data_IF_335607398948
#
_entry.id   IF_335607398948
#
_cell.length_a   1.000
_cell.length_b   1.000
_cell.length_c   1.000
_cell.angle_alpha   90.00
_cell.angle_beta   90.00
_cell.angle_gamma   90.00
#
_symmetry.space_group_name_H-M   'P 1'
#
loop_
_entity.id
_entity.type
_entity.pdbx_description
1 polymer ?
#
# COMPACT_ATOMS: atom_id res chain seq x y z
N UNK A 1 -16.84 23.72 16.89
CA UNK A 1 -15.46 22.56 15.92
C UNK A 1 -16.05 22.18 15.00
N UNK A 2 -16.08 22.05 13.49
CA UNK A 2 -16.04 21.34 12.56
C UNK A 2 -15.04 20.44 12.27
N UNK A 3 -15.16 19.35 12.60
CA UNK A 3 -14.33 18.42 11.97
C UNK A 3 -14.60 18.22 10.09
N UNK A 4 -13.50 18.04 9.48
CA UNK A 4 -13.30 18.32 7.57
C UNK A 4 -13.84 16.59 7.66
N UNK A 5 -14.60 17.16 6.46
CA UNK A 5 -15.56 15.58 5.87
C UNK A 5 -14.37 14.16 5.53
N UNK A 6 -13.01 14.97 5.17
CA UNK A 6 -12.11 14.38 3.96
C UNK A 6 -11.33 13.74 5.84
N UNK A 7 -10.61 14.66 6.81
CA UNK A 7 -10.09 14.07 7.85
C UNK A 7 -11.66 12.62 8.51
N UNK A 8 -12.36 13.38 8.65
CA UNK A 8 -13.73 11.80 8.99
C UNK A 8 -13.15 10.84 8.71
N UNK A 9 -13.05 11.02 6.78
CA UNK A 9 -13.19 9.91 6.08
C UNK A 9 -11.93 8.59 6.23
N UNK A 10 -10.80 9.48 6.42
CA UNK A 10 -9.78 9.13 6.58
C UNK A 10 -9.66 8.34 7.42
N UNK A 11 -10.15 8.73 8.62
CA UNK A 11 -10.18 7.89 10.05
C UNK A 11 -10.88 7.05 10.33
N UNK A 12 -12.18 7.22 9.51
CA UNK A 12 -12.94 5.89 9.61
C UNK A 12 -12.59 4.45 8.50
N UNK A 13 -11.37 5.08 7.64
CA UNK A 13 -11.08 3.92 6.87
C UNK A 13 -9.90 3.52 7.74
N UNK A 14 -8.99 4.08 8.39
CA UNK A 14 -8.09 3.59 8.87
C UNK A 14 -8.67 2.93 10.27
N UNK A 15 -9.30 3.00 10.75
CA UNK A 15 -9.95 1.74 11.29
C UNK A 15 -10.60 0.34 11.30
N UNK A 16 -11.05 1.15 10.04
CA UNK A 16 -11.26 0.04 9.59
C UNK A 16 -10.65 -0.90 8.99
N UNK A 17 -9.27 -0.64 8.42
CA UNK A 17 -8.11 -0.81 8.07
C UNK A 17 -7.66 -1.92 9.19
N UNK A 18 -7.81 -1.22 10.42
CA UNK A 18 -6.91 -1.92 11.91
C UNK A 18 -7.54 -3.46 11.77
N UNK A 19 -9.10 -2.76 11.69
CA UNK A 19 -9.99 -3.98 12.40
C UNK A 19 -9.88 -4.89 11.42
N UNK A 20 -9.46 -4.97 10.49
CA UNK A 20 -8.94 -6.04 9.37
C UNK A 20 -7.37 -6.87 9.75
N UNK A 21 -6.80 -5.75 10.50
CA UNK A 21 -5.68 -6.50 10.01
C UNK A 21 -4.80 -6.16 9.17
N UNK A 22 -5.13 -5.13 9.05
CA UNK A 22 -4.34 -3.67 7.47
C UNK A 22 -3.56 -2.79 8.94
N UNK A 23 -2.09 -3.20 8.35
CA UNK A 23 -1.87 -1.76 9.75
C UNK A 23 -1.24 -0.65 8.44
N UNK A 24 -2.49 0.47 8.91
CA UNK A 24 -1.93 1.74 8.38
C UNK A 24 -0.92 2.83 8.79
N UNK A 25 -0.07 3.41 8.20
CA UNK A 25 1.12 4.40 8.63
C UNK A 25 0.86 5.79 7.76
N UNK A 26 1.44 6.27 7.46
CA UNK A 26 2.09 7.94 7.18
C UNK A 26 3.70 7.16 7.60
N UNK A 27 4.28 7.23 6.28
CA UNK A 27 5.62 7.23 6.34
C UNK A 27 6.53 7.78 4.96
N UNK A 28 7.80 8.36 5.11
CA UNK A 28 8.60 9.01 4.43
C UNK A 28 8.45 7.86 2.22
N UNK A 29 8.42 8.51 1.49
CA UNK A 29 7.58 7.74 0.45
C UNK A 29 9.56 7.51 0.61
N UNK A 30 9.97 6.01 0.20
CA UNK A 30 10.83 5.48 -0.42
C UNK A 30 11.57 5.89 -1.72
N UNK A 31 12.41 6.15 -2.32
CA UNK A 31 13.16 7.05 -3.26
C UNK A 31 12.97 6.13 -4.49
N UNK A 32 13.11 4.46 -4.28
CA UNK A 32 12.70 3.39 -5.05
C UNK A 32 11.19 3.74 -5.98
N UNK A 33 10.49 3.73 -4.73
CA UNK A 33 8.65 3.88 -5.06
C UNK A 33 8.83 5.18 -6.19
N UNK A 34 9.77 6.15 -6.48
CA UNK A 34 8.87 7.17 -7.36
C UNK A 34 7.86 7.81 -7.41
N UNK A 35 7.17 7.87 -6.11
CA UNK A 35 5.91 8.52 -5.85
C UNK A 35 6.08 10.23 -5.75
N UNK A 36 5.18 10.48 -6.60
CA UNK A 36 5.07 11.94 -7.18
C UNK A 36 5.32 12.70 -6.11
N UNK A 37 5.79 13.28 -5.44
CA UNK A 37 5.80 14.24 -4.47
C UNK A 37 4.85 15.48 -4.37
N UNK A 38 4.30 16.58 -4.18
CA UNK A 38 4.22 18.05 -4.00
C UNK A 38 5.31 18.52 -3.41
N UNK A 39 5.84 19.85 -4.00
CA UNK A 39 6.69 20.55 -3.31
C UNK A 39 6.39 20.91 -2.00
N UNK A 40 5.63 20.93 -1.66
CA UNK A 40 5.31 21.30 -0.33
C UNK A 40 5.74 20.77 0.96
N UNK A 41 6.75 21.04 2.11
CA UNK A 41 6.92 20.29 2.53
C UNK A 41 6.82 19.16 3.95
N UNK A 42 5.23 19.06 4.05
CA UNK A 42 4.78 18.01 4.23
C UNK A 42 4.25 17.09 2.98
N UNK A 43 4.51 16.90 1.85
CA UNK A 43 3.68 16.22 0.86
C UNK A 43 5.04 15.07 0.59
N UNK A 44 5.65 14.62 1.44
CA UNK A 44 6.97 14.05 1.31
C UNK A 44 6.52 12.29 2.05
N UNK A 45 5.07 12.44 2.82
CA UNK A 45 4.46 11.28 3.51
C UNK A 45 3.60 10.94 2.59
N UNK A 46 3.44 9.28 2.56
CA UNK A 46 2.84 8.61 1.85
C UNK A 46 2.27 7.34 3.13
N UNK A 47 0.43 7.02 2.50
CA UNK A 47 -0.14 5.88 3.23
C UNK A 47 0.64 5.20 2.99
N UNK A 48 1.26 3.68 4.18
CA UNK A 48 1.51 2.56 3.82
C UNK A 48 0.81 1.81 4.49
N UNK A 49 -0.31 0.89 4.23
CA UNK A 49 -1.06 -0.37 4.57
C UNK A 49 -0.31 -1.47 4.34
N UNK A 50 -0.09 -2.10 5.48
CA UNK A 50 1.00 -3.34 5.80
C UNK A 50 -0.09 -4.83 6.68
N UNK A 51 0.12 -5.99 5.74
CA UNK A 51 -0.28 -7.46 6.20
C UNK A 51 1.19 -7.65 7.34
N UNK A 52 0.60 -8.54 8.22
CA UNK A 52 2.29 -8.88 8.84
C UNK A 52 1.67 -10.56 8.80
N UNK A 53 2.29 -11.46 8.43
CA UNK A 53 2.17 -13.12 7.75
C UNK A 53 3.47 -13.64 9.14
N UNK A 54 2.87 -14.33 10.53
CA UNK A 54 3.52 -14.70 11.43
C UNK A 54 4.39 -15.76 10.76
N UNK A 55 5.63 -15.81 10.89
CA UNK A 55 7.03 -16.73 11.68
C UNK A 55 6.98 -16.91 9.51
N UNK A 56 6.54 -16.06 8.96
CA UNK A 56 6.94 -15.94 7.42
C UNK A 56 8.50 -15.02 7.33
N UNK A 57 9.01 -16.19 5.76
CA UNK A 57 10.54 -15.12 5.67
C UNK A 57 10.50 -15.36 4.14
N UNK A 58 9.53 -14.07 3.85
CA UNK A 58 9.35 -13.55 2.76
C UNK A 58 10.66 -12.58 2.07
N UNK A 59 10.80 -13.39 0.92
CA UNK A 59 12.51 -12.76 0.03
C UNK A 59 11.68 -11.27 -0.10
N UNK A 60 13.38 -10.25 -0.11
CA UNK A 60 13.13 -8.99 -0.42
C UNK A 60 12.78 -8.96 -1.70
N UNK A 61 11.31 -8.34 -1.61
CA UNK A 61 10.44 -7.59 -3.36
C UNK A 61 10.28 -5.92 -3.34
N UNK A 62 10.63 -5.32 -4.36
CA UNK A 62 10.07 -3.81 -4.65
C UNK A 62 9.52 -3.71 -5.96
N UNK A 63 8.36 -3.42 -6.20
CA UNK A 63 7.85 -3.08 -7.23
C UNK A 63 6.69 -2.27 -7.07
N UNK A 64 7.16 -0.72 -8.28
CA UNK A 64 6.01 0.38 -8.43
C UNK A 64 4.87 -0.50 -9.39
N UNK A 65 3.75 0.00 -9.30
CA UNK A 65 2.37 0.26 -10.38
C UNK A 65 2.57 0.90 -11.27
N UNK A 66 2.80 0.68 -12.61
CA UNK A 66 2.47 1.11 -13.85
C UNK A 66 1.44 0.27 -14.72
N UNK A 67 0.46 1.31 -14.95
CA UNK A 67 -0.81 0.82 -16.18
C UNK A 67 -1.19 -0.21 -15.59
N UNK A 68 -1.03 -0.39 -14.23
CA UNK A 68 -2.23 -1.16 -13.42
C UNK A 68 -1.59 -3.01 -13.54
N UNK A 69 0.20 -2.73 -13.66
CA UNK A 69 1.12 -3.73 -13.32
C UNK A 69 2.44 -3.27 -12.55
N UNK A 70 2.86 -4.74 -11.52
CA UNK A 70 3.72 -4.28 -10.87
C UNK A 70 5.14 -4.29 -11.82
N UNK A 71 5.76 -3.36 -11.94
CA UNK A 71 6.97 -2.75 -12.69
C UNK A 71 8.18 -3.35 -11.58
N UNK A 72 8.51 -4.50 -11.43
CA UNK A 72 9.65 -4.68 -10.75
C UNK A 72 11.01 -4.42 -10.34
N UNK A 73 11.04 -3.99 -9.55
CA UNK A 73 12.33 -3.04 -9.22
C UNK A 73 13.34 -3.73 -8.82
N UNK A 74 13.19 -4.63 -7.75
CA UNK A 74 13.80 -6.28 -7.01
C UNK A 74 13.26 -6.77 -6.64
N UNK A 75 13.40 -7.99 -6.90
CA UNK A 75 12.94 -9.47 -6.29
C UNK A 75 12.79 -10.64 -7.43
N UNK A 76 12.52 -11.53 -7.62
CA UNK A 76 12.29 -12.44 -8.23
C UNK A 76 11.21 -12.17 -9.43
N UNK A 77 11.62 -12.39 -10.59
CA UNK A 77 11.00 -12.60 -11.87
C UNK A 77 9.22 -12.73 -11.72
N UNK A 78 8.95 -13.91 -10.81
CA UNK A 78 7.90 -14.38 -10.73
C UNK A 78 6.66 -12.77 -10.29
N UNK A 79 7.37 -12.33 -9.33
CA UNK A 79 6.18 -10.87 -9.78
C UNK A 79 6.35 -9.92 -10.71
N UNK A 80 6.97 -9.91 -11.98
CA UNK A 80 7.15 -9.21 -12.61
C UNK A 80 5.59 -8.85 -13.54
N UNK A 81 5.00 -7.67 -13.89
CA UNK A 81 4.16 -7.72 -14.91
C UNK A 81 2.80 -8.13 -14.28
N UNK A 82 2.62 -8.80 -12.99
CA UNK A 82 1.76 -9.10 -11.86
C UNK A 82 -0.13 -8.24 -12.22
N UNK A 83 -0.70 -8.41 -13.04
CA UNK A 83 -1.78 -7.41 -12.35
C UNK A 83 -2.23 -6.69 -11.26
N UNK A 84 -2.14 -5.67 -11.08
CA UNK A 84 -2.37 -4.87 -10.19
C UNK A 84 -4.03 -4.05 -10.31
N UNK A 85 -5.15 -5.21 -9.78
CA UNK A 85 -6.72 -4.40 -9.88
C UNK A 85 -7.88 -3.51 -8.90
N UNK A 86 -6.61 -2.60 -7.97
CA UNK A 86 -6.68 -1.75 -7.20
C UNK A 86 -6.48 -0.63 -7.82
N UNK A 87 -7.14 0.43 -6.73
CA UNK A 87 -7.25 2.03 -6.95
C UNK A 87 -6.25 2.53 -6.48
N UNK A 88 -5.32 3.90 -7.11
CA UNK A 88 -4.42 4.38 -6.16
C UNK A 88 -3.30 3.80 -5.47
N UNK A 89 -2.71 3.27 -6.29
CA UNK A 89 -1.64 1.89 -6.12
C UNK A 89 -0.25 2.56 -6.48
N UNK A 90 0.77 3.01 -5.22
CA UNK A 90 2.33 3.63 -6.04
C UNK A 90 3.15 2.42 -6.22
N UNK A 91 3.46 1.33 -5.07
CA UNK A 91 4.37 0.68 -4.97
C UNK A 91 3.74 -0.69 -3.83
N UNK A 92 4.64 -1.65 -4.21
CA UNK A 92 4.30 -2.81 -3.10
C UNK A 92 5.62 -3.09 -3.05
N UNK A 93 5.91 -3.73 -1.20
CA UNK A 93 7.17 -4.27 -1.04
C UNK A 93 6.88 -5.54 -0.20
N UNK A 94 7.48 -6.12 -0.19
CA UNK A 94 7.75 -7.64 0.85
C UNK A 94 9.03 -7.98 1.37
N UNK A 95 8.66 -7.76 2.94
CA UNK A 95 10.32 -8.60 3.52
C UNK A 95 10.13 -9.01 4.82
N UNK A 96 10.58 -10.27 4.85
CA UNK A 96 10.77 -10.85 6.39
C UNK A 96 9.30 -11.21 6.17
N UNK A 97 8.37 -10.78 7.24
CA UNK A 97 7.17 -11.35 7.54
C UNK A 97 6.02 -10.47 7.14
N UNK A 98 6.38 -9.09 6.27
CA UNK A 98 5.68 -7.83 5.91
C UNK A 98 5.52 -7.79 4.25
N UNK A 99 4.10 -7.52 4.29
CA UNK A 99 3.96 -6.92 2.44
C UNK A 99 2.84 -6.03 2.76
N UNK A 100 3.18 -4.93 2.08
CA UNK A 100 3.16 -3.85 1.97
C UNK A 100 2.74 -3.07 0.68
N UNK A 101 1.50 -1.98 1.21
CA UNK A 101 1.32 -1.35 -0.36
C UNK A 101 1.64 0.31 0.22
N UNK A 102 2.36 1.00 -0.54
CA UNK A 102 2.19 2.33 -0.85
C UNK A 102 1.12 3.23 -1.55
N UNK A 103 -0.05 3.33 -1.00
CA UNK A 103 -1.06 4.24 -2.03
C UNK A 103 -1.91 5.57 -1.67
N UNK A 104 -2.81 5.98 -2.49
CA UNK A 104 -3.29 7.39 -2.69
C UNK A 104 -4.82 7.15 -1.87
N UNK A 105 -4.61 7.46 0.00
CA UNK A 105 -6.04 7.21 0.22
C UNK A 105 -7.06 7.58 0.06
N UNK A 106 -7.13 8.98 -0.50
CA UNK A 106 -8.31 9.67 -1.37
C UNK A 106 -8.56 8.72 -2.41
N UNK A 107 -7.91 8.71 -3.38
CA UNK A 107 -8.90 7.41 -4.05
C UNK A 107 -9.72 6.55 -4.03
N UNK A 108 -10.04 6.70 -2.69
CA UNK A 108 -10.87 5.40 -2.03
C UNK A 108 -11.47 6.04 -0.78
N UNK A 109 -11.64 7.36 -0.95
CA UNK A 109 -12.12 7.50 0.59
C UNK A 109 -13.44 6.89 1.24
N UNK A 110 -14.47 6.20 0.49
CA UNK A 110 -15.38 5.48 1.43
C UNK A 110 -14.77 3.87 1.59
N UNK A 111 -13.49 3.53 1.04
CA UNK A 111 -12.52 2.76 1.80
C UNK A 111 -13.76 0.97 1.33
N UNK A 112 -13.74 1.38 -0.18
CA UNK A 112 -14.66 0.44 -0.88
C UNK A 112 -13.47 -0.97 -1.16
N UNK A 113 -12.26 -0.49 -1.26
CA UNK A 113 -11.10 -1.71 -1.40
C UNK A 113 -10.32 -2.38 -0.59
N UNK A 114 -10.76 -2.04 0.86
CA UNK A 114 -9.96 -2.64 1.68
C UNK A 114 -9.72 -4.37 1.33
N UNK A 115 -10.57 -5.01 1.68
CA UNK A 115 -10.93 -6.53 1.78
C UNK A 115 -9.94 -6.80 0.19
N UNK A 116 -10.03 -6.64 -0.15
CA UNK A 116 -9.27 -6.58 -1.93
C UNK A 116 -7.96 -6.33 -1.98
N UNK A 117 -7.80 -5.58 -1.07
CA UNK A 117 -6.25 -4.73 -0.94
C UNK A 117 -5.57 -6.06 0.13
N UNK A 118 -5.97 -6.39 1.05
CA UNK A 118 -5.45 -7.46 2.03
C UNK A 118 -5.59 -8.79 1.20
N UNK A 119 -6.56 -9.43 0.61
CA UNK A 119 -6.29 -10.12 -0.17
C UNK A 119 -5.21 -10.08 -1.22
N UNK A 120 -5.19 -9.15 -1.58
CA UNK A 120 -3.99 -8.87 -3.09
C UNK A 120 -2.64 -8.69 -2.43
N UNK A 121 -2.67 -8.55 -1.27
CA UNK A 121 -1.06 -8.46 -0.31
C UNK A 121 -0.90 -10.06 -0.07
N UNK A 122 -1.57 -10.94 0.77
CA UNK A 122 -1.67 -12.60 1.06
C UNK A 122 -1.12 -13.15 -0.47
N UNK A 123 -2.22 -12.94 -1.15
CA UNK A 123 -2.05 -13.49 -2.40
C UNK A 123 -0.47 -13.40 -2.71
N UNK A 124 0.61 -12.14 -3.11
CA UNK A 124 1.39 -12.24 -3.40
C UNK A 124 2.85 -12.96 -2.32
N UNK A 125 2.39 -12.98 -1.00
CA UNK A 125 2.82 -13.61 -0.10
C UNK A 125 2.66 -14.95 -0.04
N UNK A 126 2.09 -15.25 -1.03
CA UNK A 126 1.57 -16.92 -1.83
C UNK A 126 2.19 -17.65 -2.62
N UNK A 127 2.64 -16.92 -3.35
CA UNK A 127 3.51 -16.80 -4.69
C UNK A 127 4.53 -18.13 -4.52
#
# INVERSE_FOLDING_TARGET
>A
LRVNPREKALGIMRDKARKMSLHPRLVAAPEWTKIPMASEKRASMVAYYSVLIPDARLPLMRARVVDQKLELVYGDDKFKDLPVALKGIYAIDMQANCVGIFWDEESDLRATQLEDMKAYLHSLAEL
#
